data_IF_474165834352
#
_entry.id   IF_474165834352
#
_cell.length_a   1.000
_cell.length_b   1.000
_cell.length_c   1.000
_cell.angle_alpha   90.00
_cell.angle_beta   90.00
_cell.angle_gamma   90.00
#
_symmetry.space_group_name_H-M   'P 1'
#
loop_
_entity.id
_entity.type
_entity.pdbx_description
1 polymer ?
#
# COMPACT_ATOMS: atom_id res chain seq x y z
N UNK A 1 62.00 30.85 -28.32
CA UNK A 1 61.51 31.58 -29.31
C UNK A 1 59.79 31.08 -29.97
N UNK A 2 58.94 32.24 -29.27
CA UNK A 2 57.77 32.58 -30.28
C UNK A 2 56.55 31.10 -29.55
N UNK A 3 55.85 31.98 -28.70
CA UNK A 3 54.76 32.46 -28.62
C UNK A 3 53.59 31.43 -29.43
N UNK A 4 52.29 31.48 -28.71
CA UNK A 4 50.81 30.82 -29.10
C UNK A 4 50.00 31.19 -27.91
N UNK A 5 49.40 32.32 -27.73
CA UNK A 5 48.50 32.48 -27.19
C UNK A 5 47.16 31.78 -27.05
N UNK A 6 46.57 31.51 -26.01
CA UNK A 6 45.46 31.06 -25.48
C UNK A 6 43.73 31.42 -26.41
N UNK A 7 42.12 31.67 -25.92
CA UNK A 7 41.84 30.34 -25.33
C UNK A 7 40.14 30.51 -26.80
N UNK A 8 39.97 29.15 -26.82
CA UNK A 8 37.97 28.99 -26.87
C UNK A 8 37.60 27.40 -27.53
N UNK A 9 37.30 27.01 -26.76
CA UNK A 9 35.65 26.77 -26.62
C UNK A 9 35.14 26.02 -25.39
N UNK A 10 34.98 27.37 -24.32
CA UNK A 10 33.77 27.05 -23.96
C UNK A 10 32.56 27.22 -24.43
N UNK A 11 31.31 26.21 -23.90
CA UNK A 11 30.19 26.70 -24.23
C UNK A 11 28.92 25.59 -25.02
N UNK A 12 29.66 24.79 -24.97
CA UNK A 12 28.64 23.44 -25.45
C UNK A 12 28.41 22.20 -24.72
N UNK A 13 28.70 22.52 -23.25
CA UNK A 13 28.18 21.74 -22.69
C UNK A 13 27.66 22.26 -21.01
N UNK A 14 27.11 23.01 -21.39
CA UNK A 14 26.54 23.62 -20.09
C UNK A 14 25.44 24.32 -19.67
N UNK A 15 24.20 23.74 -21.09
CA UNK A 15 22.51 24.42 -21.14
C UNK A 15 21.63 23.22 -21.01
N UNK A 16 21.96 21.79 -20.19
CA UNK A 16 21.10 20.69 -20.44
C UNK A 16 20.89 20.15 -18.99
N UNK A 17 21.40 21.00 -18.16
CA UNK A 17 21.43 20.02 -16.65
C UNK A 17 20.77 20.93 -15.71
N UNK A 18 19.93 21.55 -15.88
CA UNK A 18 18.70 22.90 -14.77
C UNK A 18 17.61 22.58 -14.50
N UNK A 19 17.32 21.78 -15.82
CA UNK A 19 15.69 21.35 -16.17
C UNK A 19 14.91 20.39 -15.74
N UNK A 20 15.94 19.30 -16.06
CA UNK A 20 15.96 18.06 -15.63
C UNK A 20 15.46 17.75 -13.93
N UNK A 21 16.75 18.74 -12.99
CA UNK A 21 16.65 18.32 -11.78
C UNK A 21 15.57 19.63 -11.27
N UNK A 22 14.71 20.20 -11.52
CA UNK A 22 13.02 20.69 -11.38
C UNK A 22 12.39 20.11 -11.52
N UNK A 23 12.00 19.56 -12.87
CA UNK A 23 11.23 18.50 -13.57
C UNK A 23 11.05 17.31 -12.86
N UNK A 24 12.34 16.39 -11.99
CA UNK A 24 12.54 15.46 -11.52
C UNK A 24 12.16 15.22 -10.14
N UNK A 25 12.15 16.53 -9.17
CA UNK A 25 11.94 17.16 -7.80
C UNK A 25 10.91 16.89 -8.01
N UNK A 26 9.68 17.76 -8.83
CA UNK A 26 8.49 18.08 -8.92
C UNK A 26 8.02 16.84 -9.54
N UNK A 27 8.48 15.69 -9.98
CA UNK A 27 7.85 14.08 -10.09
C UNK A 27 8.05 13.79 -8.79
N UNK A 28 9.08 13.57 -8.25
CA UNK A 28 9.14 12.81 -6.77
C UNK A 28 7.98 13.21 -5.59
N UNK A 29 7.56 14.94 -6.02
CA UNK A 29 6.98 15.44 -5.03
C UNK A 29 5.52 15.07 -4.96
N UNK A 30 5.27 14.74 -6.04
CA UNK A 30 4.05 14.32 -7.00
C UNK A 30 3.98 12.76 -6.44
N UNK A 31 5.19 12.13 -6.99
CA UNK A 31 4.58 10.73 -6.05
C UNK A 31 4.73 10.77 -4.84
N UNK A 32 5.19 11.00 -3.76
CA UNK A 32 5.57 11.64 -2.25
C UNK A 32 3.47 11.85 -2.10
N UNK A 33 3.17 12.97 -2.33
CA UNK A 33 1.74 13.36 -2.18
C UNK A 33 0.48 12.09 -2.63
N UNK A 34 0.78 11.71 -4.06
CA UNK A 34 0.32 10.92 -4.28
C UNK A 34 -0.36 9.62 -3.41
N UNK A 35 1.10 9.04 -3.05
CA UNK A 35 1.71 7.75 -2.26
C UNK A 35 0.84 7.70 -0.99
N UNK A 36 0.91 9.49 -0.52
CA UNK A 36 0.58 9.44 0.97
C UNK A 36 -1.26 10.09 0.63
N UNK A 37 -1.94 10.58 -0.21
CA UNK A 37 -2.94 10.52 -0.37
C UNK A 37 -4.06 9.12 -0.64
N UNK A 38 -3.39 8.25 -1.28
CA UNK A 38 -3.81 6.78 -2.16
C UNK A 38 -4.23 6.02 -0.73
N UNK A 39 -3.33 6.07 0.07
CA UNK A 39 -4.17 5.11 1.11
C UNK A 39 -4.98 6.03 2.02
N UNK A 40 -5.38 7.10 1.59
CA UNK A 40 -5.88 7.95 3.36
C UNK A 40 -7.18 7.81 2.29
N UNK A 41 -7.77 7.82 1.12
CA UNK A 41 -8.70 7.88 0.38
C UNK A 41 -9.20 5.98 0.24
N UNK A 42 -8.30 5.46 -0.15
CA UNK A 42 -9.28 3.67 0.09
C UNK A 42 -9.37 3.49 1.22
N UNK A 43 -8.50 3.75 2.71
CA UNK A 43 -9.37 3.40 3.54
C UNK A 43 -10.33 3.37 3.88
N UNK A 44 -11.10 4.63 3.87
CA UNK A 44 -12.53 4.78 4.33
C UNK A 44 -13.49 4.13 3.81
N UNK A 45 -12.97 4.32 2.17
CA UNK A 45 -14.30 2.65 1.50
C UNK A 45 -13.83 1.54 1.57
N UNK A 46 -12.65 0.92 2.09
CA UNK A 46 -12.27 -0.50 2.20
C UNK A 46 -13.23 -0.57 3.47
N UNK A 47 -12.87 0.60 4.43
CA UNK A 47 -13.38 0.20 5.80
C UNK A 47 -14.73 -0.02 5.84
N UNK A 48 -15.41 0.86 4.91
CA UNK A 48 -16.96 0.55 4.81
C UNK A 48 -17.42 -0.10 4.42
N UNK A 49 -16.50 -0.56 3.20
CA UNK A 49 -17.23 -1.54 2.29
C UNK A 49 -17.39 -3.31 3.12
N UNK A 50 -16.19 -3.30 3.79
CA UNK A 50 -16.23 -4.43 4.26
C UNK A 50 -16.93 -4.91 5.78
N UNK A 51 -17.19 -3.84 6.55
CA UNK A 51 -18.20 -3.36 7.43
C UNK A 51 -19.36 -3.62 6.85
N UNK A 52 -20.09 -3.04 6.18
CA UNK A 52 -21.70 -3.00 5.32
C UNK A 52 -21.72 -4.80 4.81
N UNK A 53 -20.21 -5.29 4.31
CA UNK A 53 -20.43 -6.61 3.81
C UNK A 53 -20.58 -7.19 4.76
N UNK A 54 -19.75 -7.33 5.96
CA UNK A 54 -20.25 -8.40 7.04
C UNK A 54 -21.34 -8.02 7.84
N UNK A 55 -22.05 -6.76 7.42
CA UNK A 55 -23.52 -6.43 8.60
C UNK A 55 -24.67 -7.05 7.43
N UNK A 56 -24.14 -7.15 6.37
CA UNK A 56 -25.27 -7.72 5.24
C UNK A 56 -24.96 -9.17 5.46
N UNK A 57 -24.09 -9.96 5.18
CA UNK A 57 -23.94 -11.10 5.94
C UNK A 57 -24.48 -11.64 7.37
N UNK A 58 -24.25 -10.62 8.30
CA UNK A 58 -24.94 -11.10 9.22
C UNK A 58 -26.50 -11.39 9.51
N UNK A 59 -27.12 -10.20 8.27
CA UNK A 59 -28.51 -10.57 8.61
C UNK A 59 -28.93 -12.09 8.17
N UNK A 60 -29.95 -12.99 9.02
CA UNK A 60 -30.29 -14.07 8.88
C UNK A 60 -31.51 -14.46 7.36
N UNK A 61 -31.84 -13.12 6.55
CA UNK A 61 -32.55 -13.22 5.47
C UNK A 61 -31.20 -13.28 3.87
N UNK A 62 -30.13 -13.30 4.48
CA UNK A 62 -29.32 -13.88 3.24
C UNK A 62 -28.60 -15.40 3.55
N UNK A 63 -28.57 -15.99 5.12
CA UNK A 63 -28.47 -17.19 5.23
C UNK A 63 -29.42 -18.59 4.61
N UNK A 64 -30.59 -18.24 4.18
CA UNK A 64 -31.02 -18.99 3.48
C UNK A 64 -31.20 -19.63 2.15
N UNK A 65 -30.55 -18.55 1.40
CA UNK A 65 -30.24 -18.26 -0.07
C UNK A 65 -28.84 -19.20 -0.47
N UNK A 66 -27.78 -18.97 0.88
CA UNK A 66 -26.04 -19.65 0.93
C UNK A 66 -26.12 -20.70 1.93
N UNK A 67 -25.14 -22.17 1.43
CA UNK A 67 -24.55 -22.52 2.32
C UNK A 67 -24.10 -22.21 3.52
N UNK A 68 -24.24 -22.89 4.54
CA UNK A 68 -24.07 -22.44 5.87
C UNK A 68 -21.98 -22.11 5.82
N UNK A 69 -21.80 -23.00 5.24
CA UNK A 69 -20.00 -22.83 5.03
C UNK A 69 -19.70 -21.54 4.32
N UNK A 70 -20.56 -21.41 2.93
CA UNK A 70 -19.94 -19.75 2.48
C UNK A 70 -20.67 -18.64 3.35
N UNK A 71 -21.44 -18.78 3.77
CA UNK A 71 -21.66 -17.63 4.80
C UNK A 71 -20.67 -17.40 5.76
N UNK A 72 -20.16 -18.44 6.37
CA UNK A 72 -18.73 -18.16 7.41
C UNK A 72 -17.65 -17.96 6.55
N UNK A 73 -17.46 -18.75 6.19
CA UNK A 73 -16.09 -18.15 5.16
C UNK A 73 -15.95 -16.33 4.17
N UNK A 74 -17.15 -15.62 3.76
CA UNK A 74 -17.15 -14.87 3.37
C UNK A 74 -17.17 -13.45 5.00
N UNK A 75 -17.97 -14.18 6.05
CA UNK A 75 -17.23 -13.34 7.45
C UNK A 75 -16.11 -13.31 7.44
N UNK A 76 -15.63 -14.92 7.41
CA UNK A 76 -14.14 -14.42 7.39
C UNK A 76 -13.09 -13.65 6.87
N UNK A 77 -13.86 -13.66 5.70
CA UNK A 77 -13.14 -12.73 4.58
C UNK A 77 -13.08 -11.42 4.99
N UNK A 78 -14.42 -10.70 5.39
CA UNK A 78 -14.50 -9.78 5.88
C UNK A 78 -13.77 -9.04 6.83
N UNK A 79 -13.42 -10.00 7.96
CA UNK A 79 -12.76 -9.72 9.33
C UNK A 79 -11.43 -10.06 8.60
N UNK A 80 -10.46 -11.20 7.80
CA UNK A 80 -9.68 -10.94 7.64
C UNK A 80 -8.85 -9.66 6.91
N UNK A 81 -9.78 -9.17 5.75
CA UNK A 81 -9.71 -8.06 4.81
C UNK A 81 -9.78 -7.01 5.94
N UNK A 82 -10.42 -6.83 6.99
CA UNK A 82 -10.18 -5.65 7.76
C UNK A 82 -8.66 -5.89 8.87
N UNK A 83 -8.47 -6.58 8.93
CA UNK A 83 -7.50 -6.66 9.76
C UNK A 83 -6.25 -6.51 8.31
N UNK A 84 -6.44 -7.15 7.56
CA UNK A 84 -4.79 -6.53 6.56
C UNK A 84 -4.80 -4.85 6.29
N UNK A 85 -6.08 -4.67 6.14
CA UNK A 85 -6.27 -2.79 6.17
C UNK A 85 -5.80 -2.06 7.42
N UNK A 86 -5.96 -2.74 8.75
CA UNK A 86 -5.38 -2.25 9.94
C UNK A 86 -3.76 -1.91 9.62
N UNK A 87 -3.50 -3.43 9.78
CA UNK A 87 -2.12 -3.40 9.35
C UNK A 87 -1.37 -2.35 8.02
N UNK A 88 -2.03 -2.19 7.10
CA UNK A 88 -1.43 -1.43 6.15
C UNK A 88 -1.39 0.11 6.46
N UNK A 89 -2.71 0.71 7.22
CA UNK A 89 -3.07 1.81 7.90
C UNK A 89 -1.61 2.03 8.87
N UNK A 90 -1.56 1.11 9.44
CA UNK A 90 -0.27 1.23 10.78
C UNK A 90 0.79 1.47 10.17
N UNK A 91 1.35 1.15 9.01
CA UNK A 91 2.64 1.10 8.30
C UNK A 91 2.53 2.02 7.66
N UNK A 92 1.45 2.63 6.86
CA UNK A 92 1.30 3.62 6.35
C UNK A 92 1.29 5.25 7.52
N UNK A 93 1.06 5.07 8.49
CA UNK A 93 0.98 5.90 9.43
C UNK A 93 2.33 6.20 10.23
N UNK A 94 2.95 5.08 10.88
CA UNK A 94 3.98 5.10 11.06
C UNK A 94 5.14 5.88 9.99
N UNK A 95 5.09 5.16 8.77
CA UNK A 95 5.64 5.75 7.44
C UNK A 95 5.49 7.49 7.15
N UNK A 96 4.60 7.95 7.75
CA UNK A 96 4.27 9.19 7.47
C UNK A 96 4.24 10.42 8.64
N UNK A 97 4.01 9.94 9.65
CA UNK A 97 3.86 10.72 11.08
C UNK A 97 5.26 10.65 11.77
N UNK A 98 5.75 9.50 12.18
CA UNK A 98 7.20 9.91 12.72
C UNK A 98 8.42 10.70 12.11
N UNK A 99 8.80 11.17 12.20
CA UNK A 99 10.12 11.86 12.12
C UNK A 99 11.18 11.55 13.59
N UNK A 100 12.18 10.59 12.79
CA UNK A 100 12.64 10.22 11.23
C UNK A 100 11.19 9.02 11.34
N UNK A 101 11.02 8.52 9.75
CA UNK A 101 10.20 7.58 9.34
C UNK A 101 10.89 6.41 9.73
N UNK A 102 10.07 6.05 11.01
CA UNK A 102 10.23 4.76 11.89
C UNK A 102 9.54 3.78 11.25
N UNK A 103 10.22 2.81 10.41
CA UNK A 103 9.41 1.41 10.18
C UNK A 103 8.91 0.79 11.06
N UNK A 104 8.09 -0.17 11.06
CA UNK A 104 7.54 -1.01 12.45
C UNK A 104 8.63 -1.86 12.17
N UNK A 105 9.61 -1.88 11.63
CA UNK A 105 10.66 -2.63 11.48
C UNK A 105 12.08 -1.97 12.39
N UNK A 106 11.61 -1.07 13.40
CA UNK A 106 12.83 -0.54 14.31
C UNK A 106 13.55 -1.93 14.81
N UNK A 107 13.12 -3.22 14.99
CA UNK A 107 13.65 -4.30 15.40
C UNK A 107 13.69 -5.67 14.47
N UNK A 108 14.62 -6.27 14.38
CA UNK A 108 14.18 -7.11 13.51
C UNK A 108 13.29 -8.50 13.65
N UNK A 109 12.78 -8.61 14.81
CA UNK A 109 12.04 -9.08 15.31
C UNK A 109 10.84 -8.73 14.86
N UNK A 110 10.45 -7.20 15.13
CA UNK A 110 9.62 -7.00 15.02
C UNK A 110 8.97 -6.91 13.36
N UNK A 111 9.82 -7.15 12.56
CA UNK A 111 9.92 -7.56 11.38
C UNK A 111 9.39 -8.30 10.72
N UNK A 112 10.30 -9.60 11.64
CA UNK A 112 9.43 -11.40 11.03
C UNK A 112 8.70 -11.24 11.69
N UNK A 113 7.55 -10.73 12.39
CA UNK A 113 6.55 -10.62 12.80
C UNK A 113 5.72 -10.26 11.82
N UNK A 114 5.61 -9.13 12.02
CA UNK A 114 4.62 -7.99 10.97
C UNK A 114 4.75 -8.80 9.39
N UNK A 115 5.87 -9.18 9.07
CA UNK A 115 6.30 -9.77 7.43
C UNK A 115 5.21 -11.49 7.68
N UNK A 116 5.43 -12.34 8.62
CA UNK A 116 5.01 -13.21 8.70
C UNK A 116 2.86 -13.38 8.86
N UNK A 117 2.87 -12.36 9.73
CA UNK A 117 1.14 -12.21 9.97
C UNK A 117 0.90 -11.81 9.18
N UNK A 118 0.95 -10.85 8.27
CA UNK A 118 0.88 -10.06 6.78
C UNK A 118 0.11 -10.86 5.68
N UNK A 119 1.61 -11.97 5.33
CA UNK A 119 1.30 -13.07 4.08
C UNK A 119 0.78 -14.17 5.01
N UNK A 120 0.55 -14.68 6.37
CA UNK A 120 -0.52 -15.30 6.75
C UNK A 120 -1.99 -15.17 6.31
N UNK A 121 -2.08 -13.99 6.96
CA UNK A 121 -3.57 -13.06 6.46
C UNK A 121 -3.66 -13.10 4.75
N UNK A 122 -2.92 -12.59 4.30
CA UNK A 122 -2.89 -12.82 2.62
C UNK A 122 -2.96 -14.33 2.16
N UNK A 123 -2.53 -14.76 2.90
CA UNK A 123 -2.73 -16.57 1.96
C UNK A 123 -3.94 -17.20 2.37
N UNK A 124 -4.36 -16.53 4.21
CA UNK A 124 -6.11 -16.81 4.49
C UNK A 124 -6.56 -16.28 3.22
N UNK A 125 -6.58 -15.44 2.91
CA UNK A 125 -7.91 -14.17 2.00
C UNK A 125 -7.92 -15.72 0.62
N UNK A 126 -6.63 -15.39 0.13
CA UNK A 126 -6.57 -16.38 -1.00
C UNK A 126 -7.03 -17.76 -1.06
N UNK A 127 -6.65 -18.58 0.06
CA UNK A 127 -7.32 -19.64 0.55
C UNK A 127 -8.80 -19.55 0.51
N UNK A 128 -9.82 -18.97 1.24
CA UNK A 128 -11.12 -18.85 1.51
C UNK A 128 -11.42 -18.33 0.15
N UNK A 129 -10.88 -17.77 -0.63
CA UNK A 129 -11.29 -16.79 -2.17
C UNK A 129 -11.75 -18.39 -3.00
N UNK A 130 -10.42 -19.27 -3.07
CA UNK A 130 -10.55 -20.25 -3.74
C UNK A 130 -11.59 -21.24 -3.25
N UNK A 131 -11.71 -21.63 -2.01
CA UNK A 131 -12.86 -22.50 -1.83
C UNK A 131 -14.13 -21.82 -1.66
N UNK A 132 -14.25 -20.50 -1.56
CA UNK A 132 -15.55 -20.03 -2.26
C UNK A 132 -16.04 -19.72 -3.82
N UNK A 133 -14.59 -19.98 -4.79
CA UNK A 133 -14.64 -20.24 -6.20
C UNK A 133 -15.11 -21.99 -6.49
N UNK A 134 -14.69 -22.75 -5.58
CA UNK A 134 -14.94 -24.16 -5.59
C UNK A 134 -16.08 -24.76 -5.26
N UNK A 135 -16.27 -24.05 -4.43
CA UNK A 135 -18.06 -24.35 -3.83
C UNK A 135 -19.25 -23.98 -4.39
N UNK A 136 -18.66 -22.91 -5.67
CA UNK A 136 -19.80 -22.81 -6.46
C UNK A 136 -19.79 -23.31 -7.40
#
# INVERSE_FOLDING_TARGET
MINGITPTTSSRIRMKLSSSSSSDKHMEDVIRVTNSIFPLIILPLATVGNFLCFLVFCRPKFQKRLTRTSSICLRLLCVNDLILLYLFIIDVLLKVYLEPPKRIYSTPLTCRWYKFIRYSFLDMSAYIQLGLTTDR
#
